data_IF_899573102793
#
_entry.id   IF_899573102793
#
_cell.length_a   1.000
_cell.length_b   1.000
_cell.length_c   1.000
_cell.angle_alpha   90.00
_cell.angle_beta   90.00
_cell.angle_gamma   90.00
#
_symmetry.space_group_name_H-M   'P 1'
#
loop_
_entity.id
_entity.type
_entity.pdbx_description
1 polymer ?
#
# COMPACT_ATOMS: atom_id res chain seq x y z
N UNK A 1 34.54 -24.76 -25.21
CA UNK A 1 33.85 -23.65 -26.52
C UNK A 1 32.79 -24.47 -26.48
N UNK A 2 31.27 -24.13 -26.79
CA UNK A 2 30.83 -22.93 -26.24
C UNK A 2 29.86 -22.67 -25.77
N UNK A 3 30.13 -21.35 -24.69
CA UNK A 3 29.14 -21.26 -24.02
C UNK A 3 27.82 -20.56 -25.13
N UNK A 4 26.79 -21.32 -24.79
CA UNK A 4 25.71 -20.65 -25.62
C UNK A 4 24.24 -19.75 -24.80
N UNK A 5 25.02 -18.78 -24.63
CA UNK A 5 24.45 -17.65 -24.18
C UNK A 5 22.79 -17.46 -24.87
N UNK A 6 22.13 -17.70 -24.87
CA UNK A 6 20.94 -17.30 -25.28
C UNK A 6 20.12 -16.16 -24.94
N UNK A 7 20.76 -14.97 -26.07
CA UNK A 7 20.48 -14.21 -26.30
C UNK A 7 18.52 -13.72 -27.07
N UNK A 8 18.01 -13.56 -26.28
CA UNK A 8 16.50 -12.88 -27.26
C UNK A 8 16.55 -12.36 -28.03
N UNK A 9 16.20 -12.32 -29.22
CA UNK A 9 16.07 -11.46 -30.12
C UNK A 9 15.10 -10.33 -29.53
N UNK A 10 16.46 -8.67 -29.83
CA UNK A 10 15.95 -7.41 -29.01
C UNK A 10 14.75 -7.06 -29.87
N UNK A 11 13.66 -7.32 -30.78
CA UNK A 11 12.75 -7.22 -31.39
C UNK A 11 11.63 -7.29 -30.47
N UNK A 12 11.19 -8.72 -29.74
CA UNK A 12 10.30 -9.25 -28.71
C UNK A 12 10.02 -8.43 -27.75
N UNK A 13 11.65 -8.07 -27.03
CA UNK A 13 11.27 -7.50 -25.70
C UNK A 13 10.62 -5.49 -26.68
N UNK A 14 10.67 -4.88 -27.44
CA UNK A 14 10.35 -3.80 -28.41
C UNK A 14 8.98 -3.93 -28.41
N UNK A 15 8.45 -5.17 -28.65
CA UNK A 15 7.04 -5.23 -28.49
C UNK A 15 6.36 -5.27 -27.63
N UNK A 16 7.04 -5.85 -26.72
CA UNK A 16 6.54 -6.03 -25.30
C UNK A 16 6.32 -4.54 -24.67
N UNK A 17 7.46 -3.85 -24.68
CA UNK A 17 7.07 -2.53 -24.23
C UNK A 17 6.40 -1.65 -25.03
N UNK A 18 6.18 -1.51 -26.31
CA UNK A 18 5.16 -0.91 -26.62
C UNK A 18 3.76 -1.30 -26.73
N UNK A 19 3.54 -2.59 -26.16
CA UNK A 19 1.95 -3.11 -25.21
C UNK A 19 2.01 -2.75 -24.28
N UNK A 20 2.78 -2.77 -23.15
CA UNK A 20 2.80 -2.07 -21.88
C UNK A 20 2.69 -0.20 -22.07
N UNK A 21 3.43 0.20 -22.88
CA UNK A 21 2.43 2.05 -22.75
C UNK A 21 1.21 1.87 -23.36
N UNK A 22 0.81 0.80 -24.16
CA UNK A 22 -0.79 1.05 -24.38
C UNK A 22 -1.74 0.10 -23.99
N UNK A 23 -1.35 -0.76 -22.58
CA UNK A 23 -1.93 -0.85 -22.05
C UNK A 23 -1.83 0.09 -20.41
N UNK A 24 -0.56 0.64 -20.28
CA UNK A 24 -0.87 1.75 -20.22
C UNK A 24 -2.22 2.87 -19.80
N UNK A 25 -1.95 3.20 -21.17
CA UNK A 25 -2.96 4.25 -21.74
C UNK A 25 -4.58 3.31 -22.03
N UNK A 26 -4.51 2.27 -22.03
CA UNK A 26 -5.89 1.19 -22.13
C UNK A 26 -6.87 0.41 -20.51
N UNK A 27 -6.01 0.68 -19.56
CA UNK A 27 -6.04 0.32 -18.68
C UNK A 27 -6.64 1.55 -17.45
N UNK A 28 -6.39 3.47 -17.62
CA UNK A 28 -6.98 3.95 -17.44
C UNK A 28 -8.18 4.51 -18.24
N UNK A 29 -8.97 3.74 -19.00
CA UNK A 29 -10.14 3.87 -19.69
C UNK A 29 -10.98 3.12 -19.24
N UNK A 30 -10.32 1.29 -19.15
CA UNK A 30 -11.39 0.63 -18.91
C UNK A 30 -12.27 -0.29 -17.86
N UNK A 31 -12.59 0.09 -16.36
CA UNK A 31 -13.86 0.12 -15.62
C UNK A 31 -13.81 1.42 -14.60
N UNK A 32 -14.93 2.13 -14.89
CA UNK A 32 -15.35 2.52 -14.26
C UNK A 32 -16.75 2.89 -14.79
N UNK A 33 -18.01 2.28 -14.34
CA UNK A 33 -19.07 2.91 -14.33
C UNK A 33 -19.28 3.90 -13.66
N UNK A 34 -20.09 5.13 -13.77
CA UNK A 34 -20.22 6.41 -13.28
C UNK A 34 -21.41 6.20 -12.47
N UNK A 35 -20.96 5.84 -10.73
CA UNK A 35 -22.22 6.32 -9.68
C UNK A 35 -21.50 7.75 -9.17
N UNK A 36 -22.44 8.78 -9.00
CA UNK A 36 -22.69 9.76 -8.44
C UNK A 36 -21.77 9.70 -7.19
N UNK A 37 -21.12 10.77 -6.74
CA UNK A 37 -20.56 10.69 -5.33
C UNK A 37 -21.20 11.88 -4.69
N UNK A 38 -22.51 11.75 -3.80
CA UNK A 38 -22.86 12.77 -3.31
C UNK A 38 -22.12 12.56 -1.56
N UNK A 39 -21.80 13.41 -0.57
CA UNK A 39 -20.85 13.69 0.74
C UNK A 39 -22.01 13.10 1.53
N UNK A 40 -22.30 12.37 2.03
CA UNK A 40 -22.69 11.23 2.68
C UNK A 40 -21.88 12.00 4.59
N UNK A 41 -22.52 12.58 5.54
CA UNK A 41 -22.88 12.70 6.72
C UNK A 41 -23.30 11.81 7.68
N UNK A 42 -22.34 10.98 8.48
CA UNK A 42 -21.88 9.26 9.37
C UNK A 42 -23.55 9.74 10.04
N UNK A 43 -23.87 8.55 10.50
CA UNK A 43 -24.87 8.54 11.46
C UNK A 43 -23.60 8.00 12.78
N UNK A 44 -24.16 8.33 13.83
CA UNK A 44 -23.56 8.51 15.52
C UNK A 44 -23.37 6.59 15.69
N UNK A 45 -21.94 6.38 15.86
CA UNK A 45 -21.78 5.61 17.05
C UNK A 45 -22.14 3.81 17.12
N UNK A 46 -22.43 3.21 15.87
CA UNK A 46 -22.42 2.13 15.53
C UNK A 46 -20.75 1.23 15.97
N UNK A 47 -20.36 0.18 17.12
CA UNK A 47 -19.65 -0.18 17.79
C UNK A 47 -19.58 -1.44 16.86
N UNK A 48 -18.37 -1.98 16.39
CA UNK A 48 -18.45 -3.13 16.01
C UNK A 48 -18.71 -4.22 16.79
N UNK A 49 -19.22 -5.64 16.76
CA UNK A 49 -19.29 -6.60 17.62
C UNK A 49 -18.11 -7.36 17.39
N UNK A 50 -16.93 -7.38 18.75
CA UNK A 50 -15.76 -8.03 19.43
C UNK A 50 -15.71 -9.55 18.26
N UNK A 51 -15.75 -9.31 17.51
CA UNK A 51 -15.45 -10.37 16.23
C UNK A 51 -14.10 -10.95 16.26
N UNK A 52 -13.81 -12.66 16.75
CA UNK A 52 -12.43 -12.86 16.85
C UNK A 52 -12.70 -14.35 15.93
N UNK A 53 -12.68 -13.60 14.27
CA UNK A 53 -12.50 -14.55 13.35
C UNK A 53 -10.59 -15.28 13.83
N UNK A 54 -9.71 -15.84 13.45
CA UNK A 54 -8.78 -16.61 14.33
C UNK A 54 -7.77 -15.44 12.84
N UNK A 55 -7.14 -14.29 13.56
CA UNK A 55 -6.65 -13.88 12.97
C UNK A 55 -5.22 -14.02 12.12
N UNK A 56 -5.32 -14.89 12.29
CA UNK A 56 -4.09 -16.25 10.99
C UNK A 56 -4.71 -16.01 10.06
N UNK A 57 -6.04 -15.73 9.59
CA UNK A 57 -6.41 -16.30 7.66
C UNK A 57 -7.21 -14.88 6.73
N UNK A 58 -6.79 -13.74 8.08
CA UNK A 58 -7.88 -12.61 7.19
C UNK A 58 -6.51 -11.84 6.19
N UNK A 59 -6.46 -12.52 4.79
CA UNK A 59 -5.55 -11.90 4.12
C UNK A 59 -5.55 -9.92 4.39
N UNK A 60 -4.15 -10.06 4.07
CA UNK A 60 -3.92 -8.89 4.55
C UNK A 60 -4.51 -7.58 3.13
N UNK A 61 -5.23 -6.68 3.65
CA UNK A 61 -5.44 -5.72 2.81
C UNK A 61 -4.90 -4.33 2.53
N UNK A 62 -4.93 -3.59 1.44
CA UNK A 62 -4.09 -2.37 1.31
C UNK A 62 -5.21 -1.40 0.43
N UNK A 63 -5.43 -0.15 0.51
CA UNK A 63 -5.94 0.73 0.01
C UNK A 63 -5.90 1.23 -1.53
N UNK A 64 -6.06 0.70 -2.78
CA UNK A 64 -5.82 0.81 -3.85
C UNK A 64 -4.48 2.36 -4.17
N UNK A 65 -6.17 3.74 -3.89
CA UNK A 65 -5.06 4.95 -4.38
C UNK A 65 -4.38 5.51 -3.92
N UNK A 66 -3.85 5.08 -2.72
CA UNK A 66 -2.78 5.31 -2.09
C UNK A 66 -1.34 4.35 -2.19
N UNK A 67 -1.15 3.48 -2.78
CA UNK A 67 -0.08 2.65 -3.09
C UNK A 67 0.65 2.84 -4.28
N UNK A 68 0.49 3.80 -4.89
CA UNK A 68 1.74 4.48 -6.26
C UNK A 68 2.35 5.49 -5.39
N UNK A 69 2.25 5.92 -4.10
CA UNK A 69 3.04 6.84 -3.38
C UNK A 69 3.23 6.49 -2.29
N UNK A 70 4.75 6.49 -1.60
CA UNK A 70 4.69 6.46 0.07
C UNK A 70 4.31 7.62 0.87
N UNK A 71 2.88 6.95 1.45
CA UNK A 71 1.72 8.01 2.40
C UNK A 71 2.60 7.86 3.83
N UNK A 72 3.98 7.30 4.28
CA UNK A 72 4.51 6.76 5.22
C UNK A 72 6.14 7.56 4.90
N UNK A 73 6.71 7.58 6.06
CA UNK A 73 8.37 8.07 5.82
C UNK A 73 9.32 6.37 5.16
N UNK A 74 9.93 6.15 4.73
CA UNK A 74 10.53 5.39 4.56
C UNK A 74 12.18 5.00 5.29
N UNK A 75 12.41 6.01 5.73
CA UNK A 75 13.67 6.04 7.25
C UNK A 75 13.35 6.02 8.13
N UNK A 76 13.76 5.00 8.48
CA UNK A 76 13.74 5.07 10.39
C UNK A 76 14.55 5.97 11.13
N UNK A 77 15.45 6.54 10.34
CA UNK A 77 16.12 8.04 11.15
C UNK A 77 15.61 9.08 11.83
N UNK A 78 14.86 9.54 10.40
CA UNK A 78 14.41 10.91 10.39
C UNK A 78 12.91 10.71 10.93
N UNK A 79 12.53 11.71 11.99
CA UNK A 79 11.38 12.26 12.87
C UNK A 79 11.33 13.49 12.84
N UNK A 80 11.57 14.16 11.76
CA UNK A 80 11.04 15.64 11.40
C UNK A 80 9.60 15.40 11.68
N UNK A 81 9.34 16.83 12.74
CA UNK A 81 7.92 17.19 12.99
C UNK A 81 7.64 18.23 11.07
N UNK A 82 6.07 18.29 11.46
CA UNK A 82 6.11 18.94 10.51
C UNK A 82 6.54 19.43 8.81
N UNK A 83 7.16 17.77 8.77
CA UNK A 83 7.52 17.44 7.19
C UNK A 83 6.14 17.38 6.59
N UNK A 84 6.30 18.12 5.03
CA UNK A 84 5.58 17.63 3.82
C UNK A 84 5.89 17.22 2.67
N UNK A 85 5.52 16.02 2.52
CA UNK A 85 5.88 15.41 0.99
C UNK A 85 4.83 15.19 -0.42
N UNK A 86 5.16 16.12 -1.27
CA UNK A 86 4.46 16.75 -2.61
C UNK A 86 4.72 15.69 -3.66
N UNK A 87 3.85 14.77 -3.95
CA UNK A 87 4.02 13.91 -5.51
C UNK A 87 3.18 14.26 -6.74
N UNK A 88 3.91 15.16 -7.32
CA UNK A 88 3.01 15.30 -8.53
C UNK A 88 3.01 14.36 -9.63
N UNK A 89 1.97 14.04 -10.22
CA UNK A 89 1.87 12.99 -10.78
C UNK A 89 0.95 12.98 -12.18
N UNK A 90 0.84 12.30 -13.24
CA UNK A 90 -0.22 12.71 -14.54
C UNK A 90 -1.24 13.63 -13.95
N UNK A 91 -1.81 12.62 -13.12
CA UNK A 91 -3.43 12.98 -13.05
C UNK A 91 -3.58 13.86 -11.71
N UNK A 92 -2.68 14.52 -11.14
CA UNK A 92 -3.00 15.52 -10.66
C UNK A 92 -1.78 15.46 -8.94
N UNK A 93 -1.87 15.30 -7.85
CA UNK A 93 -0.86 15.45 -6.63
C UNK A 93 -1.53 14.77 -5.81
N UNK A 94 -0.60 14.20 -4.65
CA UNK A 94 -0.72 13.56 -3.37
C UNK A 94 0.04 14.17 -2.60
N UNK A 95 -0.16 14.80 -1.40
CA UNK A 95 0.36 15.80 -0.29
C UNK A 95 0.15 15.12 0.47
N UNK A 96 1.80 14.87 1.88
CA UNK A 96 1.17 13.45 2.60
C UNK A 96 2.37 14.80 4.00
N UNK A 97 1.63 15.14 4.68
CA UNK A 97 2.13 15.95 5.80
C UNK A 97 2.03 15.39 7.12
N UNK A 98 2.91 16.05 8.40
CA UNK A 98 3.02 15.41 9.48
C UNK A 98 2.89 16.16 10.46
N UNK A 99 2.08 15.97 11.21
CA UNK A 99 1.72 16.93 12.95
C UNK A 99 2.56 16.67 13.53
N UNK A 100 2.38 16.76 15.00
CA UNK A 100 3.56 17.25 16.04
C UNK A 100 4.42 16.17 16.69
N UNK A 101 3.49 14.60 16.36
CA UNK A 101 4.30 13.27 16.50
C UNK A 101 4.85 12.98 15.27
N UNK A 102 5.29 13.67 14.27
CA UNK A 102 5.48 13.07 13.16
C UNK A 102 5.02 12.12 12.42
N UNK A 103 5.70 12.49 11.23
CA UNK A 103 4.99 11.11 9.96
C UNK A 103 5.14 9.67 10.44
N UNK A 104 4.07 9.30 10.21
CA UNK A 104 3.56 7.46 10.19
C UNK A 104 5.02 6.79 9.74
N UNK A 105 5.62 5.66 10.24
CA UNK A 105 6.25 4.66 9.07
C UNK A 105 5.64 3.54 8.54
N UNK A 106 6.16 3.43 7.12
CA UNK A 106 5.31 2.15 6.97
C UNK A 106 5.08 0.92 8.14
N UNK A 107 5.77 0.84 9.18
CA UNK A 107 5.61 0.16 9.84
C UNK A 107 4.50 0.56 10.73
N UNK A 108 3.98 1.54 11.10
CA UNK A 108 3.20 2.26 11.33
C UNK A 108 1.96 1.76 10.84
N UNK A 109 2.47 1.97 9.60
CA UNK A 109 1.05 1.55 8.37
C UNK A 109 0.46 0.31 8.58
N UNK A 110 1.14 -0.45 9.11
CA UNK A 110 0.84 -1.98 9.62
C UNK A 110 -0.35 -2.11 10.04
N UNK A 111 -1.02 -1.32 11.26
CA UNK A 111 -1.97 -0.99 11.97
C UNK A 111 -3.00 -0.37 11.11
N UNK A 112 -2.81 -0.11 10.28
CA UNK A 112 -3.85 0.45 9.32
C UNK A 112 -4.01 -0.65 8.30
N UNK A 113 -3.15 -1.59 7.91
CA UNK A 113 -3.42 -2.67 7.06
C UNK A 113 -4.15 -3.66 7.85
N UNK A 114 -3.99 -4.06 8.87
CA UNK A 114 -5.10 -4.77 9.87
C UNK A 114 -6.63 -3.91 10.06
N UNK A 115 -6.42 -2.46 9.91
CA UNK A 115 -7.91 -2.23 10.33
C UNK A 115 -8.66 -2.35 8.68
N UNK A 116 -7.89 -1.72 7.75
CA UNK A 116 -8.51 -2.61 6.49
C UNK A 116 -9.04 -3.91 6.11
N UNK A 117 -8.48 -4.87 6.94
CA UNK A 117 -8.28 -6.30 6.49
C UNK A 117 -9.66 -6.73 7.48
N UNK A 118 -9.98 -6.02 8.31
CA UNK A 118 -10.84 -6.51 9.20
C UNK A 118 -12.16 -5.54 9.03
N UNK A 119 -12.13 -4.42 8.31
CA UNK A 119 -13.49 -4.07 7.95
C UNK A 119 -13.68 -4.97 6.68
N UNK A 120 -12.71 -4.94 5.78
CA UNK A 120 -13.57 -5.37 4.44
C UNK A 120 -13.75 -6.72 4.62
N UNK A 121 -12.84 -7.85 5.90
CA UNK A 121 -13.47 -9.10 5.62
C UNK A 121 -14.50 -8.59 6.98
N UNK A 122 -15.33 -8.07 7.56
CA UNK A 122 -16.59 -7.86 8.04
C UNK A 122 -17.75 -7.78 7.04
N UNK A 123 -17.05 -7.09 5.99
CA UNK A 123 -18.00 -6.23 5.21
C UNK A 123 -18.72 -7.90 4.08
N UNK A 124 -17.26 -8.87 4.05
CA UNK A 124 -17.90 -9.76 2.76
C UNK A 124 -18.46 -10.80 4.03
N UNK A 125 -18.25 -10.84 5.24
CA UNK A 125 -19.19 -12.07 6.18
C UNK A 125 -20.61 -11.00 5.81
N UNK A 126 -21.08 -10.09 5.58
CA UNK A 126 -22.00 -9.38 5.85
C UNK A 126 -23.12 -9.58 4.28
N UNK A 127 -21.95 -9.00 3.57
CA UNK A 127 -22.65 -9.41 1.92
C UNK A 127 -22.50 -10.76 2.24
N UNK A 128 -22.64 -12.39 2.28
CA UNK A 128 -22.64 -13.50 2.67
C UNK A 128 -23.92 -13.73 3.88
N UNK A 129 -24.57 -12.81 4.45
CA UNK A 129 -25.68 -13.15 5.40
C UNK A 129 -25.15 -13.86 6.71
N UNK A 130 -23.66 -13.77 7.02
CA UNK A 130 -23.00 -14.55 8.21
C UNK A 130 -22.58 -13.34 9.32
N UNK A 131 -23.11 -12.13 9.19
CA UNK A 131 -22.17 -11.05 10.04
C UNK A 131 -23.05 -9.46 9.70
N UNK A 132 -23.11 -9.46 10.71
CA UNK A 132 -23.44 -7.02 10.80
C UNK A 132 -22.29 -6.38 9.92
N UNK A 133 -23.35 -5.20 9.20
CA UNK A 133 -22.59 -4.41 8.61
C UNK A 133 -21.30 -3.94 9.54
N UNK A 134 -20.06 -3.39 8.83
CA UNK A 134 -19.22 -3.36 10.03
C UNK A 134 -19.20 -1.70 10.02
N UNK A 135 -19.36 -1.33 11.08
CA UNK A 135 -18.83 0.02 11.67
C UNK A 135 -17.70 0.67 11.20
N UNK A 136 -17.33 2.11 11.10
CA UNK A 136 -16.13 2.82 10.84
C UNK A 136 -15.09 2.37 12.14
N UNK A 137 -15.66 2.03 13.42
CA UNK A 137 -15.09 2.10 14.27
C UNK A 137 -14.83 0.78 14.65
N UNK A 138 -13.11 0.01 15.36
CA UNK A 138 -13.03 -1.13 15.32
C UNK A 138 -11.70 -0.78 16.61
N UNK A 139 -12.29 -2.21 17.55
CA UNK A 139 -11.44 -2.46 18.65
C UNK A 139 -10.58 -3.40 18.54
N UNK A 140 -8.79 -2.97 18.94
CA UNK A 140 -7.88 -4.38 18.21
C UNK A 140 -6.80 -4.45 19.67
N UNK A 141 -7.17 -5.66 19.95
CA UNK A 141 -6.53 -6.17 20.95
C UNK A 141 -5.15 -5.92 21.06
N UNK A 142 -4.79 -5.82 21.84
CA UNK A 142 -2.65 -5.99 21.52
C UNK A 142 -1.88 -7.17 21.17
N UNK A 143 -2.50 -7.92 21.66
CA UNK A 143 -1.68 -9.60 21.37
C UNK A 143 -2.50 -9.75 19.47
N UNK A 144 -3.61 -8.89 19.18
CA UNK A 144 -3.68 -9.16 18.02
C UNK A 144 -2.87 -8.52 17.02
N UNK A 145 -2.65 -7.16 17.27
CA UNK A 145 -1.58 -6.37 16.81
C UNK A 145 -0.83 -6.86 16.45
N UNK A 146 0.36 -7.52 17.64
CA UNK A 146 1.55 -7.98 17.42
C UNK A 146 1.86 -9.29 16.41
N UNK A 147 0.58 -9.68 16.72
CA UNK A 147 0.51 -11.32 15.71
C UNK A 147 0.38 -10.83 14.57
N UNK A 148 -0.48 -9.68 14.54
CA UNK A 148 -0.89 -9.51 12.43
C UNK A 148 0.81 -9.02 12.12
N UNK A 149 0.84 -8.34 12.72
CA UNK A 149 2.44 -7.11 12.33
C UNK A 149 3.31 -8.37 12.66
N UNK A 150 3.74 -9.69 12.78
CA UNK A 150 4.63 -10.30 12.91
C UNK A 150 5.46 -9.73 14.54
N UNK A 151 5.18 -9.15 14.84
CA UNK A 151 5.60 -8.36 16.10
C UNK A 151 6.15 -9.33 17.43
N UNK A 152 7.06 -9.38 18.31
CA UNK A 152 7.39 -9.87 19.72
C UNK A 152 6.72 -8.77 20.58
N UNK A 153 5.90 -9.54 21.09
CA UNK A 153 5.10 -7.99 22.80
C UNK A 153 6.03 -8.32 23.38
N UNK A 154 6.57 -7.14 23.93
CA UNK A 154 7.31 -6.26 25.12
C UNK A 154 6.90 -4.77 25.13
N UNK A 155 7.37 -4.61 26.61
CA UNK A 155 6.56 -3.31 27.28
C UNK A 155 7.58 -1.89 26.61
N UNK A 156 8.89 -2.02 25.76
CA UNK A 156 9.31 -0.29 24.99
C UNK A 156 8.11 -1.28 23.62
N UNK A 157 7.49 -1.96 23.14
CA UNK A 157 7.04 -2.35 22.14
C UNK A 157 5.35 -1.97 22.31
N UNK A 158 4.67 -1.93 23.28
CA UNK A 158 3.28 -1.39 23.54
C UNK A 158 3.66 0.23 23.55
N UNK A 159 4.88 1.02 24.21
CA UNK A 159 4.59 2.26 24.26
C UNK A 159 5.29 2.64 22.60
N UNK A 160 6.31 2.19 21.64
CA UNK A 160 6.03 2.36 20.22
C UNK A 160 4.78 2.35 20.02
N UNK A 161 3.59 0.82 20.21
CA UNK A 161 2.45 1.15 19.59
C UNK A 161 1.33 3.16 19.94
N UNK A 162 1.49 3.14 20.63
CA UNK A 162 0.65 4.27 21.41
C UNK A 162 1.29 5.39 20.61
N UNK A 163 2.79 5.19 20.20
CA UNK A 163 3.43 6.39 19.77
C UNK A 163 3.25 6.41 18.33
N UNK A 164 2.68 4.80 17.51
CA UNK A 164 2.27 4.80 16.05
C UNK A 164 1.33 5.07 15.79
N UNK A 165 0.19 4.98 16.76
CA UNK A 165 -1.28 5.19 16.57
C UNK A 165 -1.09 6.62 16.56
N UNK A 166 -0.48 7.17 17.24
CA UNK A 166 -0.81 9.12 17.32
C UNK A 166 0.06 8.99 16.12
N UNK A 167 1.52 8.96 15.62
CA UNK A 167 1.26 9.20 14.55
C UNK A 167 0.50 8.71 13.55
N UNK A 168 -0.11 7.94 12.99
CA UNK A 168 -0.86 7.48 12.16
C UNK A 168 -2.04 9.04 12.23
N UNK A 169 -2.16 9.02 12.98
CA UNK A 169 -3.73 10.15 13.73
C UNK A 169 -3.19 11.15 13.50
N UNK A 170 -1.74 11.88 13.03
CA UNK A 170 -0.81 12.91 12.58
C UNK A 170 -0.76 12.89 11.34
N UNK A 171 -0.80 12.05 10.47
CA UNK A 171 -0.28 12.08 9.26
C UNK A 171 -1.24 12.22 8.50
N UNK A 172 -1.62 13.33 7.44
CA UNK A 172 -2.68 14.27 6.90
C UNK A 172 -2.02 13.68 5.25
N UNK A 173 -2.90 12.92 4.35
CA UNK A 173 -3.01 12.39 3.51
C UNK A 173 -3.75 13.29 2.36
N UNK A 174 -3.79 14.59 1.61
CA UNK A 174 -4.25 15.25 0.48
C UNK A 174 -4.20 14.66 -0.61
N UNK A 175 -5.32 14.14 -1.69
CA UNK A 175 -5.14 13.32 -2.74
C UNK A 175 -6.23 14.64 -3.30
N UNK A 176 -5.85 15.27 -4.68
CA UNK A 176 -6.40 16.21 -5.90
C UNK A 176 -6.57 15.18 -6.93
N UNK A 177 -6.40 14.20 -7.44
CA UNK A 177 -6.48 14.02 -8.76
C UNK A 177 -7.54 13.62 -9.82
N UNK A 178 -7.83 13.93 -10.62
CA UNK A 178 -8.67 13.32 -11.70
C UNK A 178 -8.19 11.67 -12.09
N UNK A 179 -10.03 11.79 -11.58
CA UNK A 179 -10.36 10.28 -11.59
C UNK A 179 -11.69 9.80 -12.33
N UNK A 180 -11.36 9.35 -14.08
CA UNK A 180 -12.26 8.89 -14.95
C UNK A 180 -13.08 9.79 -15.06
N UNK A 181 -12.28 11.37 -15.44
CA UNK A 181 -13.17 12.81 -15.66
C UNK A 181 -13.51 13.56 -14.47
N UNK A 182 -13.58 13.01 -13.34
CA UNK A 182 -13.87 13.73 -11.81
C UNK A 182 -12.90 14.27 -11.27
N UNK A 183 -12.67 15.38 -10.43
CA UNK A 183 -11.76 15.54 -9.73
C UNK A 183 -11.97 14.93 -8.51
N UNK A 184 -11.29 14.16 -7.77
CA UNK A 184 -11.06 13.81 -6.29
C UNK A 184 -10.46 14.88 -5.51
N UNK A 185 -10.80 15.40 -4.86
CA UNK A 185 -10.41 16.60 -3.70
C UNK A 185 -10.44 15.77 -2.33
N UNK A 186 -9.68 15.65 -1.80
CA UNK A 186 -10.07 14.99 -0.40
C UNK A 186 -8.49 15.28 0.42
N UNK A 187 -8.72 15.66 1.69
CA UNK A 187 -7.78 14.97 2.63
C UNK A 187 -8.13 14.62 3.57
N UNK A 188 -7.58 13.63 4.00
CA UNK A 188 -7.66 12.94 5.49
C UNK A 188 -6.76 12.35 6.25
N UNK A 189 -6.85 12.24 8.12
CA UNK A 189 -5.55 11.28 8.39
C UNK A 189 -5.40 9.64 8.02
N UNK A 190 -4.46 9.22 8.31
CA UNK A 190 -4.24 8.05 8.04
C UNK A 190 -5.12 7.04 8.90
N UNK A 191 -5.52 7.78 10.24
CA UNK A 191 -6.43 7.20 10.63
C UNK A 191 -7.09 7.98 11.97
N UNK A 192 -8.89 8.14 11.52
CA UNK A 192 -9.42 9.57 11.75
C UNK A 192 -9.58 9.70 13.64
N UNK A 193 -9.34 8.66 13.91
CA UNK A 193 -9.55 8.50 15.32
C UNK A 193 -8.82 7.43 16.38
N UNK A 194 -8.68 8.14 17.16
CA UNK A 194 -8.46 6.50 18.23
C UNK A 194 -8.26 6.85 19.47
N UNK A 195 -8.45 5.96 20.20
CA UNK A 195 -8.48 6.06 22.06
C UNK A 195 -7.58 4.68 21.98
N UNK A 196 -6.87 4.91 23.16
CA UNK A 196 -5.94 3.70 23.89
C UNK A 196 -6.17 3.14 25.04
N UNK A 197 -6.47 2.07 25.12
CA UNK A 197 -7.35 1.15 26.44
C UNK A 197 -6.45 0.50 27.03
N UNK A 198 -6.85 1.08 28.72
CA UNK A 198 -5.46 0.27 29.41
C UNK A 198 -6.22 -0.31 30.76
N UNK A 199 -6.01 -0.84 31.18
CA UNK A 199 -6.93 -1.59 32.60
C UNK A 199 -6.42 -0.31 33.90
N UNK A 200 -6.92 -0.59 34.80
CA UNK A 200 -6.99 0.01 36.01
C UNK A 200 -5.38 0.23 36.67
N UNK A 201 -4.26 -0.77 35.99
CA UNK A 201 -3.23 -0.72 36.69
C UNK A 201 -2.04 0.73 35.36
N UNK A 202 -2.90 1.13 34.54
CA UNK A 202 -2.30 1.97 33.37
C UNK A 202 -1.62 0.98 32.17
N UNK A 203 -1.94 -0.45 32.54
CA UNK A 203 -1.23 -1.36 31.06
C UNK A 203 -1.93 -1.46 30.34
N UNK A 204 -1.46 -1.14 28.86
CA UNK A 204 -2.05 -1.17 27.65
C UNK A 204 -2.47 -2.12 27.57
N UNK A 205 -3.72 -2.57 26.98
CA UNK A 205 -4.75 -3.60 26.26
C UNK A 205 -5.36 -3.86 25.06
N UNK A 206 -5.15 -2.62 24.50
CA UNK A 206 -5.64 -2.52 23.23
C UNK A 206 -5.64 -0.88 22.85
N UNK A 207 -5.65 -0.91 21.53
CA UNK A 207 -6.28 0.38 20.68
C UNK A 207 -7.36 0.24 20.68
N UNK A 208 -8.58 1.54 20.20
CA UNK A 208 -9.93 1.64 19.57
C UNK A 208 -9.24 2.51 18.42
N UNK A 209 -9.44 2.69 17.03
CA UNK A 209 -8.87 2.95 15.66
C UNK A 209 -10.05 3.48 15.08
N UNK A 210 -10.51 4.33 14.46
CA UNK A 210 -11.56 4.77 13.16
C UNK A 210 -10.86 4.71 12.15
N UNK A 211 -11.34 4.18 11.07
CA UNK A 211 -10.80 4.18 10.06
C UNK A 211 -11.65 5.69 9.13
N UNK A 212 -10.66 6.06 8.00
CA UNK A 212 -11.02 7.58 7.01
C UNK A 212 -11.99 6.78 6.40
N UNK A 213 -13.01 8.04 6.18
CA UNK A 213 -14.26 7.61 5.53
C UNK A 213 -14.28 7.76 4.23
N UNK A 214 -13.63 7.89 3.59
CA UNK A 214 -12.95 7.88 2.18
C UNK A 214 -12.67 6.74 1.81
N UNK A 215 -11.84 5.73 2.64
CA UNK A 215 -11.46 4.73 3.21
C UNK A 215 -12.80 3.88 3.18
N UNK A 216 -13.31 3.66 4.48
CA UNK A 216 -14.57 3.34 4.72
C UNK A 216 -15.85 2.85 3.40
N UNK A 217 -15.65 3.92 3.18
CA UNK A 217 -16.98 4.05 1.82
C UNK A 217 -16.29 3.38 0.97
N UNK A 218 -14.88 3.66 0.64
CA UNK A 218 -14.47 3.00 -0.56
C UNK A 218 -14.37 0.98 -0.52
N UNK A 219 -14.81 0.56 0.83
CA UNK A 219 -14.85 -0.90 1.30
C UNK A 219 -16.15 -1.29 1.13
N UNK A 220 -16.82 -0.78 1.75
CA UNK A 220 -18.71 -1.15 2.09
C UNK A 220 -19.63 -0.44 0.87
N UNK A 221 -19.50 0.51 0.12
CA UNK A 221 -20.39 1.34 -1.01
C UNK A 221 -20.25 1.00 -2.18
N UNK A 222 -19.04 0.25 -2.51
CA UNK A 222 -18.77 0.06 -4.35
C UNK A 222 -19.10 -1.50 -4.28
N UNK A 223 -19.51 -1.71 -5.58
CA UNK A 223 -18.95 -3.16 -6.01
C UNK A 223 -17.78 -3.59 -6.41
N UNK A 224 -16.80 -3.03 -7.08
CA UNK A 224 -15.80 -2.75 -7.12
C UNK A 224 -14.53 -2.24 -5.85
N UNK A 225 -14.26 -2.66 -4.77
CA UNK A 225 -13.81 -2.13 -3.49
C UNK A 225 -12.27 -2.05 -3.90
N UNK A 226 -12.12 -0.81 -3.15
CA UNK A 226 -10.51 -0.23 -3.98
C UNK A 226 -9.67 -0.91 -3.35
N UNK A 227 -9.95 -2.12 -3.08
CA UNK A 227 -8.93 -2.66 -2.26
C UNK A 227 -7.74 -4.18 -2.89
N UNK A 228 -7.33 -3.90 -2.40
CA UNK A 228 -6.02 -5.19 -3.07
C UNK A 228 -5.21 -5.88 -1.53
N UNK A 229 -5.48 -7.57 -2.18
CA UNK A 229 -4.89 -8.37 -1.55
C UNK A 229 -2.99 -8.58 -1.73
N UNK A 230 -2.56 -7.90 -0.85
CA UNK A 230 -1.37 -8.17 -0.63
C UNK A 230 -0.95 -9.84 -0.02
N UNK A 231 0.23 -10.22 -0.60
CA UNK A 231 0.38 -11.60 -0.31
C UNK A 231 1.35 -12.15 1.02
N UNK A 232 0.66 -13.09 1.62
CA UNK A 232 0.48 -13.33 3.06
C UNK A 232 2.41 -13.54 3.77
N UNK A 233 3.11 -13.75 2.74
CA UNK A 233 4.48 -13.15 3.18
C UNK A 233 4.88 -10.90 2.92
N UNK A 234 3.97 -10.63 2.92
CA UNK A 234 4.42 -9.24 2.57
C UNK A 234 4.78 -8.89 3.91
N UNK A 235 4.81 -8.92 5.18
CA UNK A 235 5.69 -8.56 6.46
C UNK A 235 7.39 -9.36 6.34
N UNK A 236 7.60 -10.08 5.59
CA UNK A 236 8.54 -10.82 5.49
C UNK A 236 9.66 -10.02 5.08
N UNK A 237 8.52 -8.98 3.96
CA UNK A 237 10.08 -7.71 3.66
C UNK A 237 10.21 -6.52 4.85
N UNK A 238 11.43 -6.91 5.19
CA UNK A 238 12.22 -6.54 6.34
C UNK A 238 12.93 -4.96 5.96
N UNK A 239 12.26 -4.39 5.14
CA UNK A 239 12.75 -3.24 4.76
C UNK A 239 11.83 -1.60 3.88
N UNK A 240 11.76 -0.96 3.80
CA UNK A 240 10.78 0.11 4.17
C UNK A 240 10.46 0.28 2.69
N UNK A 241 11.70 0.52 1.80
CA UNK A 241 12.00 0.75 0.54
C UNK A 241 11.73 -0.74 -0.23
N UNK A 242 11.65 -1.98 -0.08
CA UNK A 242 11.17 -3.30 -0.59
C UNK A 242 9.55 -3.03 -0.47
N UNK A 243 9.38 -2.83 0.90
CA UNK A 243 7.66 -3.22 0.73
C UNK A 243 6.82 -1.67 0.04
N UNK A 244 7.38 -0.68 0.09
CA UNK A 244 6.66 0.51 -0.96
C UNK A 244 6.96 0.12 -2.79
N UNK A 245 7.97 -0.62 -2.72
CA UNK A 245 8.22 -1.25 -4.27
C UNK A 245 7.19 -2.19 -4.64
N UNK A 246 6.74 -3.36 -3.34
CA UNK A 246 6.10 -4.50 -3.50
C UNK A 246 4.73 -3.23 -3.67
N UNK A 247 4.27 -2.58 -2.58
CA UNK A 247 3.01 -2.38 -2.91
C UNK A 247 2.45 -1.74 -4.34
N UNK A 248 3.99 -0.52 -4.89
CA UNK A 248 3.54 -0.44 -6.21
C UNK A 248 3.33 -1.39 -7.51
N UNK A 249 4.68 -2.41 -7.38
CA UNK A 249 4.16 -3.37 -7.90
C UNK A 249 2.85 -4.19 -7.52
N UNK A 250 2.39 -4.56 -6.86
CA UNK A 250 0.75 -4.65 -6.70
C UNK A 250 -0.07 -3.93 -7.10
N UNK A 251 -0.16 -2.67 -7.78
CA UNK A 251 -1.20 -1.65 -7.38
C UNK A 251 -0.61 -1.93 -9.32
N UNK A 252 0.42 -1.68 -10.00
CA UNK A 252 0.57 -1.52 -11.18
C UNK A 252 0.96 -2.45 -12.14
N UNK A 253 1.71 -3.34 -12.11
CA UNK A 253 1.85 -4.65 -12.40
C UNK A 253 0.99 -5.88 -12.09
N UNK A 254 0.64 -5.96 -11.06
CA UNK A 254 -1.00 -6.36 -10.54
C UNK A 254 -0.53 -8.45 -10.71
N UNK A 255 -1.16 -8.81 -12.18
CA UNK A 255 -0.82 -10.40 -12.04
C UNK A 255 -0.04 -10.03 -13.96
N UNK A 256 0.50 -8.78 -14.01
CA UNK A 256 1.00 -9.02 -15.61
C UNK A 256 2.59 -8.15 -15.59
N UNK A 257 3.21 -7.17 -16.07
CA UNK A 257 4.50 -6.68 -16.03
C UNK A 257 3.76 -5.38 -15.87
N UNK A 258 4.90 -4.56 -15.52
CA UNK A 258 4.81 -2.85 -15.53
C UNK A 258 6.17 -2.15 -15.74
N UNK A 259 6.84 -1.58 -16.37
CA UNK A 259 7.95 -0.27 -15.94
C UNK A 259 7.56 1.18 -15.86
N UNK A 260 9.09 1.07 -14.86
CA UNK A 260 9.13 2.79 -14.36
C UNK A 260 10.41 3.01 -14.54
N UNK A 261 10.37 3.47 -14.72
CA UNK A 261 12.18 5.16 -14.63
C UNK A 261 12.28 4.50 -13.50
N UNK A 262 13.71 4.94 -12.99
CA UNK A 262 14.41 5.02 -11.53
C UNK A 262 14.32 6.38 -10.94
N UNK A 263 13.87 7.32 -12.07
CA UNK A 263 13.76 8.77 -11.77
C UNK A 263 11.93 9.42 -11.34
N UNK A 264 11.14 8.54 -12.49
CA UNK A 264 10.17 8.64 -11.39
C UNK A 264 9.80 7.74 -10.12
N UNK A 265 10.42 6.67 -10.03
CA UNK A 265 10.51 6.13 -8.56
C UNK A 265 10.94 6.60 -7.48
N UNK A 266 12.10 7.25 -7.90
CA UNK A 266 12.31 8.21 -6.51
C UNK A 266 11.36 9.38 -6.48
N UNK A 267 10.56 9.65 -7.65
CA UNK A 267 10.06 10.98 -6.97
C UNK A 267 8.38 10.26 -5.96
N UNK A 268 7.82 9.03 -6.57
CA UNK A 268 7.36 8.53 -5.86
C UNK A 268 7.76 7.83 -4.92
N UNK A 269 9.25 8.03 -4.47
CA UNK A 269 9.44 7.34 -3.26
C UNK A 269 9.52 8.53 -1.96
N UNK A 270 9.31 9.74 -2.62
CA UNK A 270 9.09 10.71 -1.54
C UNK A 270 10.41 10.30 -0.47
N UNK A 271 11.85 9.82 -1.16
CA UNK A 271 12.86 9.37 -0.57
C UNK A 271 13.55 10.66 -0.50
N UNK A 272 14.44 11.30 0.72
CA UNK A 272 15.21 12.04 0.93
C UNK A 272 16.73 12.17 0.47
N UNK A 273 17.11 10.77 0.19
CA UNK A 273 18.56 10.47 -0.16
C UNK A 273 18.76 10.78 -1.01
N UNK A 274 19.86 11.03 -1.68
CA UNK A 274 20.36 11.59 -3.24
C UNK A 274 20.01 10.10 -4.38
N UNK A 275 20.12 10.72 -5.17
CA UNK A 275 19.35 9.50 -6.02
C UNK A 275 20.44 8.46 -6.24
N UNK A 276 21.74 8.62 -6.50
CA UNK A 276 23.05 7.70 -6.35
C UNK A 276 22.47 6.86 -5.55
N UNK A 277 21.91 7.05 -4.03
CA UNK A 277 21.77 5.90 -3.09
C UNK A 277 20.93 5.52 -3.03
N UNK A 278 19.60 6.22 -3.87
CA UNK A 278 18.12 5.59 -3.99
C UNK A 278 18.35 4.31 -5.08
N UNK A 279 19.57 4.78 -5.97
CA UNK A 279 19.72 3.53 -7.53
C UNK A 279 20.14 2.68 -6.56
N UNK A 280 21.43 2.27 -6.03
CA UNK A 280 22.14 1.57 -5.38
C UNK A 280 21.11 1.33 -4.31
N UNK A 281 20.18 1.15 -3.49
CA UNK A 281 19.29 0.68 -3.28
C UNK A 281 18.41 -0.55 -3.79
N UNK A 282 17.68 0.67 -4.89
CA UNK A 282 16.95 -0.57 -5.74
C UNK A 282 17.44 -1.54 -6.43
N UNK A 283 19.06 -1.39 -7.05
CA UNK A 283 19.93 -2.64 -7.36
C UNK A 283 20.06 -3.42 -6.40
N UNK A 284 20.01 -3.26 -5.21
CA UNK A 284 20.38 -4.17 -4.32
C UNK A 284 18.91 -5.06 -4.01
N UNK A 285 17.86 -4.42 -4.14
CA UNK A 285 16.68 -4.77 -3.82
C UNK A 285 16.46 -5.80 -5.23
N UNK A 286 16.94 -5.73 -6.34
CA UNK A 286 16.52 -6.21 -7.25
C UNK A 286 17.47 -7.50 -7.53
N UNK A 287 18.44 -7.51 -7.15
CA UNK A 287 19.91 -9.06 -6.57
C UNK A 287 19.01 -9.32 -6.02
N UNK A 288 18.89 -8.83 -4.88
CA UNK A 288 17.86 -10.11 -3.83
C UNK A 288 16.50 -10.72 -4.26
N UNK A 289 16.24 -9.90 -5.00
CA UNK A 289 14.76 -10.60 -5.47
C UNK A 289 14.05 -11.52 -4.68
N UNK A 290 13.49 -10.46 -3.29
CA UNK A 290 13.13 -11.08 -2.20
C UNK A 290 11.48 -10.78 -1.93
N UNK A 291 10.76 -9.99 -3.41
CA UNK A 291 9.80 -9.78 -3.05
C UNK A 291 8.76 -10.84 -3.79
N UNK A 292 7.96 -11.56 -2.94
CA UNK A 292 7.04 -12.17 -2.99
C UNK A 292 6.23 -11.84 -4.15
N UNK A 293 5.68 -12.63 -5.37
CA UNK A 293 5.26 -12.56 -6.60
C UNK A 293 5.88 -12.27 -7.11
N UNK A 294 6.94 -11.45 -7.60
CA UNK A 294 7.67 -10.50 -8.15
C UNK A 294 8.82 -10.63 -8.84
N UNK A 295 8.98 -10.37 -9.57
CA UNK A 295 10.83 -10.36 -10.11
C UNK A 295 10.72 -9.06 -10.75
N UNK A 296 11.90 -8.24 -10.13
CA UNK A 296 12.19 -7.72 -10.68
C UNK A 296 13.52 -7.78 -11.38
N UNK A 297 13.51 -6.55 -12.58
CA UNK A 297 14.99 -6.49 -13.66
C UNK A 297 15.09 -5.23 -13.80
N UNK A 298 16.12 -4.81 -14.12
CA UNK A 298 16.91 -3.66 -14.75
C UNK A 298 16.89 -3.41 -15.76
N UNK A 299 16.41 -2.73 -16.87
CA UNK A 299 16.93 -2.61 -18.09
C UNK A 299 17.14 -1.20 -18.76
N UNK A 300 17.63 -1.10 -20.26
CA UNK A 300 17.94 0.51 -20.31
C UNK A 300 16.64 0.90 -21.40
N UNK A 301 15.90 2.09 -20.76
CA UNK A 301 15.25 2.84 -21.83
C UNK A 301 16.32 3.09 -23.00
N UNK A 302 14.97 3.54 -24.00
CA UNK A 302 15.49 4.00 -25.20
C UNK A 302 16.52 5.44 -25.12
N UNK A 303 16.35 6.24 -24.04
CA UNK A 303 17.08 7.30 -23.80
C UNK A 303 17.97 7.11 -22.88
N UNK A 304 18.77 5.86 -22.43
CA UNK A 304 20.43 5.71 -21.65
C UNK A 304 19.54 5.75 -20.10
N UNK A 305 18.52 6.00 -19.90
CA UNK A 305 17.96 6.11 -18.76
C UNK A 305 17.74 4.43 -18.26
N UNK A 306 17.90 4.16 -16.20
CA UNK A 306 17.63 2.70 -16.22
C UNK A 306 16.10 2.80 -15.65
N UNK A 307 15.33 1.73 -16.88
CA UNK A 307 14.19 1.62 -15.98
C UNK A 307 14.16 -0.12 -14.77
N UNK A 308 13.00 0.24 -14.38
CA UNK A 308 12.80 -1.26 -13.35
C UNK A 308 11.92 -1.72 -13.89
N UNK A 309 12.10 -3.41 -14.04
CA UNK A 309 10.69 -3.97 -14.85
C UNK A 309 10.43 -4.63 -13.59
N UNK A 310 8.74 -4.84 -13.23
CA UNK A 310 8.29 -5.58 -12.61
C UNK A 310 7.32 -6.29 -12.82
N UNK A 311 7.73 -7.75 -12.75
CA UNK A 311 7.13 -8.84 -13.44
C UNK A 311 6.14 -10.40 -12.80
N UNK A 312 4.87 -10.05 -12.58
CA UNK A 312 4.74 -11.08 -11.63
C UNK A 312 5.17 -12.41 -12.22
N UNK A 313 5.46 -13.36 -11.35
CA UNK A 313 5.98 -14.85 -11.55
C UNK A 313 5.92 -15.28 -12.55
N UNK A 314 3.89 -15.96 -12.13
CA UNK A 314 3.37 -16.53 -13.35
C UNK A 314 3.35 -16.09 -14.43
N UNK A 315 3.58 -14.66 -14.51
CA UNK A 315 3.05 -14.25 -16.22
C UNK A 315 4.41 -14.48 -16.72
N UNK A 316 5.88 -14.82 -15.91
CA UNK A 316 6.53 -15.40 -16.79
C UNK A 316 6.70 -16.73 -17.23
N UNK A 317 6.38 -17.80 -16.70
CA UNK A 317 5.88 -18.98 -16.91
C UNK A 317 4.65 -19.26 -18.03
N UNK A 318 3.81 -18.33 -18.71
CA UNK A 318 3.07 -18.81 -19.63
C UNK A 318 3.36 -18.01 -21.28
N UNK A 319 4.79 -17.16 -20.76
CA UNK A 319 5.26 -16.75 -21.67
C UNK A 319 6.33 -17.34 -22.66
N UNK A 320 7.18 -18.57 -21.58
CA UNK A 320 7.55 -19.52 -22.46
C UNK A 320 6.99 -20.34 -22.52
N UNK A 321 5.96 -21.42 -21.90
CA UNK A 321 5.30 -22.07 -22.84
C UNK A 321 4.68 -22.16 -23.93
N UNK A 322 4.69 -20.55 -24.37
CA UNK A 322 3.98 -20.06 -25.85
C UNK A 322 4.79 -20.31 -27.33
N UNK A 323 6.48 -20.37 -26.90
CA UNK A 323 7.65 -20.55 -27.66
C UNK A 323 7.72 -22.05 -28.05
N UNK A 324 7.32 -23.39 -27.23
CA UNK A 324 7.54 -24.48 -27.73
C UNK A 324 6.11 -24.93 -28.88
#
# INVERSE_FOLDING_TARGET
>A
MSDKTIVMPSESIYKMIENIKKQQDKVTQKSIKTEEIQPYLSPEGEQLPLFNPTLYDIAIKDYFHIMDVAVFRLSKRYHQKKETIRYDLSDGYVEVSSGETGMASIWDYDILLMAISQVTESYNLYKKGRGKMPGKTMRLELKDIFKFCRRTPGGKQKDNLVSAVKRLNTTHVHIERNIGGKILDVGENLISRYAVISDDKGSVKGIEIEIPSLMYYKIVNTDTPAILTLHPDFHRINTAFGRFVYRLARRVAGKKSATYLFSTLYERSGSKSPIREFRRMLRKLIKKNVLPEYDLKEMESKHGEPLLVMTFRDFLLEDTDKIE
#
